data_IF_137057316515
#
_entry.id   IF_137057316515
#
_cell.length_a   1.000
_cell.length_b   1.000
_cell.length_c   1.000
_cell.angle_alpha   90.00
_cell.angle_beta   90.00
_cell.angle_gamma   90.00
#
_symmetry.space_group_name_H-M   'P 1'
#
loop_
_entity.id
_entity.type
_entity.pdbx_description
1 polymer ?
#
# COMPACT_ATOMS: atom_id res chain seq x y z
N UNK A 1 0.32 41.16 -8.76
CA UNK A 1 0.43 39.58 -8.27
C UNK A 1 -1.11 39.53 -8.45
N UNK A 2 -1.47 39.65 -8.99
CA UNK A 2 -3.19 39.80 -10.41
C UNK A 2 -3.76 38.65 -10.66
N UNK A 3 -2.23 38.17 -11.29
CA UNK A 3 -2.24 37.12 -12.73
C UNK A 3 -2.07 35.23 -12.22
N UNK A 4 -2.32 35.24 -10.82
CA UNK A 4 -2.28 33.50 -10.50
C UNK A 4 -3.80 33.29 -10.38
N UNK A 5 -3.98 33.13 -11.43
CA UNK A 5 -5.23 32.02 -11.95
C UNK A 5 -5.25 31.19 -11.64
N UNK A 6 -5.85 30.44 -10.36
CA UNK A 6 -6.16 28.87 -10.24
C UNK A 6 -6.73 28.21 -11.55
N UNK A 7 -6.28 28.13 -12.44
CA UNK A 7 -6.89 27.34 -13.42
C UNK A 7 -7.07 25.57 -13.53
N UNK A 8 -7.89 25.33 -13.32
CA UNK A 8 -8.36 24.31 -12.59
C UNK A 8 -8.78 23.92 -11.20
N UNK A 9 -9.20 23.16 -10.80
CA UNK A 9 -9.83 22.76 -9.80
C UNK A 9 -8.69 22.16 -9.00
N UNK A 10 -8.42 22.84 -7.61
CA UNK A 10 -7.49 22.61 -6.44
C UNK A 10 -7.04 21.04 -6.74
N UNK A 11 -7.81 19.91 -6.91
CA UNK A 11 -7.92 18.35 -7.30
C UNK A 11 -6.72 18.25 -8.64
N UNK A 12 -7.57 18.82 -9.48
CA UNK A 12 -6.92 19.03 -10.78
C UNK A 12 -5.13 18.77 -10.71
N UNK A 13 -5.07 20.01 -10.12
CA UNK A 13 -3.68 20.59 -9.45
C UNK A 13 -2.72 19.23 -8.72
N UNK A 14 -3.28 18.96 -7.33
CA UNK A 14 -2.80 17.44 -6.64
C UNK A 14 -2.62 16.38 -7.64
N UNK A 15 -3.44 16.04 -8.81
CA UNK A 15 -3.24 14.83 -9.48
C UNK A 15 -1.70 15.00 -10.51
N UNK A 16 -1.38 15.81 -10.53
CA UNK A 16 0.54 16.35 -10.69
C UNK A 16 1.31 15.97 -9.39
N UNK A 17 1.26 15.71 -8.50
CA UNK A 17 2.50 15.11 -7.58
C UNK A 17 2.87 14.08 -8.28
N UNK A 18 3.53 13.30 -8.47
CA UNK A 18 3.80 11.99 -8.85
C UNK A 18 3.57 10.96 -7.63
N UNK A 19 3.06 9.69 -8.08
CA UNK A 19 2.56 8.78 -7.19
C UNK A 19 3.11 7.68 -7.81
N UNK A 20 3.54 6.79 -6.93
CA UNK A 20 3.36 5.04 -7.83
C UNK A 20 2.06 4.48 -7.55
N UNK A 21 1.90 3.45 -8.09
CA UNK A 21 0.61 2.64 -7.32
C UNK A 21 1.06 1.40 -7.04
N UNK A 22 0.86 0.93 -6.13
CA UNK A 22 1.59 -0.29 -5.28
C UNK A 22 -0.02 -1.23 -4.52
N UNK A 23 0.25 -2.08 -4.47
CA UNK A 23 -0.66 -3.32 -3.29
C UNK A 23 -0.16 -3.05 -2.21
N UNK A 24 -1.04 -2.71 -1.24
CA UNK A 24 -0.86 -3.14 0.11
C UNK A 24 -1.98 -4.21 0.44
N UNK A 25 -1.44 -5.28 1.58
CA UNK A 25 -1.73 -6.55 1.76
C UNK A 25 -2.33 -6.36 3.44
N UNK A 26 -3.06 -7.58 3.60
CA UNK A 26 -2.61 -7.44 4.92
C UNK A 26 -3.53 -9.15 5.50
N UNK A 27 -3.40 -9.53 6.50
CA UNK A 27 -3.52 -10.88 7.08
C UNK A 27 -4.99 -10.79 8.63
N UNK A 28 -5.53 -11.10 8.61
CA UNK A 28 -6.06 -10.61 10.57
C UNK A 28 -6.80 -11.91 10.54
N UNK A 29 -8.01 -12.08 11.48
CA UNK A 29 -8.52 -13.38 11.94
C UNK A 29 -10.06 -13.50 10.71
N UNK A 30 -10.15 -12.47 9.93
CA UNK A 30 -11.18 -12.66 8.85
C UNK A 30 -10.67 -13.52 6.84
N UNK A 31 -9.33 -13.57 7.34
CA UNK A 31 -8.38 -14.19 6.39
C UNK A 31 -7.43 -12.86 5.44
N UNK A 32 -7.26 -13.00 4.31
CA UNK A 32 -6.22 -12.27 3.65
C UNK A 32 -7.11 -11.05 2.73
N UNK A 33 -6.48 -9.94 2.62
CA UNK A 33 -7.03 -8.71 2.54
C UNK A 33 -5.75 -8.29 1.90
N UNK A 34 -6.19 -7.71 0.14
CA UNK A 34 -5.54 -6.54 -0.43
C UNK A 34 -6.13 -5.25 -1.48
N UNK A 35 -5.36 -4.25 -1.60
CA UNK A 35 -6.18 -2.95 -2.23
C UNK A 35 -5.18 -2.13 -2.94
N UNK A 36 -5.45 -1.74 -4.08
CA UNK A 36 -4.38 -0.79 -4.48
C UNK A 36 -4.36 0.41 -3.72
N UNK A 37 -3.11 0.79 -3.30
CA UNK A 37 -2.12 2.49 -3.11
C UNK A 37 -1.73 3.22 -3.59
N UNK A 38 -1.81 4.57 -3.81
CA UNK A 38 -0.76 5.64 -4.24
C UNK A 38 -0.26 6.38 -3.23
N UNK A 39 -0.70 6.72 -1.98
CA UNK A 39 -0.31 7.84 -1.49
C UNK A 39 0.81 6.99 -0.11
N UNK A 40 1.73 6.28 -0.58
CA UNK A 40 2.96 5.94 0.07
C UNK A 40 4.18 6.90 0.08
N UNK A 41 4.70 7.19 1.37
CA UNK A 41 6.12 7.86 1.35
C UNK A 41 7.25 6.95 2.52
N UNK A 42 8.22 7.48 2.11
CA UNK A 42 9.25 6.84 3.53
C UNK A 42 9.26 8.09 4.35
N UNK A 43 9.05 7.50 5.75
CA UNK A 43 8.72 8.74 6.81
C UNK A 43 10.30 9.11 7.83
N UNK A 44 11.02 8.18 7.51
CA UNK A 44 12.44 7.68 8.52
C UNK A 44 12.95 7.22 7.86
N UNK A 45 14.40 7.36 8.54
CA UNK A 45 15.63 6.92 8.36
C UNK A 45 16.19 6.06 9.51
N UNK A 46 16.07 6.59 10.41
CA UNK A 46 15.90 5.29 11.81
C UNK A 46 15.12 5.89 12.86
N UNK A 47 14.48 5.24 13.53
CA UNK A 47 14.34 3.65 12.97
C UNK A 47 13.76 3.90 11.53
N UNK A 48 14.23 2.86 10.45
CA UNK A 48 13.13 2.84 8.94
C UNK A 48 11.72 3.06 9.21
N UNK A 49 10.61 3.72 8.63
CA UNK A 49 9.71 3.78 8.74
C UNK A 49 9.09 4.64 7.48
N UNK A 50 7.93 3.88 6.57
CA UNK A 50 6.85 4.31 5.91
C UNK A 50 5.32 4.86 6.38
N UNK A 51 5.31 6.50 5.75
CA UNK A 51 3.43 6.70 5.86
C UNK A 51 2.39 5.99 4.79
N UNK A 52 1.44 5.43 5.09
CA UNK A 52 0.46 5.22 3.79
C UNK A 52 -0.91 6.40 4.62
N UNK A 53 -1.28 6.68 3.54
CA UNK A 53 -2.76 7.14 3.25
C UNK A 53 -3.70 5.93 3.03
N UNK A 54 -4.33 5.89 3.65
CA UNK A 54 -5.71 5.12 3.16
C UNK A 54 -7.15 6.07 3.70
N UNK A 55 -8.26 5.94 2.74
CA UNK A 55 -9.61 6.51 2.83
C UNK A 55 -10.12 5.51 4.01
N UNK A 56 -10.64 6.72 5.22
CA UNK A 56 -10.96 6.16 6.15
C UNK A 56 -12.21 5.24 6.42
N UNK A 57 -13.00 5.63 5.10
CA UNK A 57 -14.21 4.30 4.97
C UNK A 57 -13.88 3.14 4.62
N UNK A 58 -12.39 2.89 3.83
CA UNK A 58 -12.40 1.58 3.26
C UNK A 58 -11.87 0.78 4.57
N UNK A 59 -12.25 -0.23 3.74
CA UNK A 59 -12.43 -1.77 4.07
C UNK A 59 -10.86 -2.10 4.64
N UNK A 60 -10.09 -1.84 3.33
CA UNK A 60 -8.37 -2.52 3.84
C UNK A 60 -7.97 -1.76 5.07
N UNK A 61 -8.47 -0.57 5.39
CA UNK A 61 -7.60 0.55 6.31
C UNK A 61 -8.32 -0.44 7.54
N UNK A 62 -9.67 -1.05 8.05
CA UNK A 62 -10.23 -1.83 9.07
C UNK A 62 -9.55 -3.31 9.42
N UNK A 63 -9.42 -4.11 8.46
CA UNK A 63 -7.97 -4.74 8.48
C UNK A 63 -7.03 -4.61 9.10
N UNK A 64 -6.10 -3.34 8.34
CA UNK A 64 -4.95 -2.98 8.42
C UNK A 64 -4.97 -2.73 10.17
N UNK A 65 -6.31 -1.99 10.77
CA UNK A 65 -5.85 -1.47 12.20
C UNK A 65 -6.26 -2.94 12.67
N UNK A 66 -6.62 -3.75 12.61
CA UNK A 66 -7.15 -5.12 13.29
C UNK A 66 -5.71 -6.07 13.54
N UNK A 67 -5.16 -5.99 12.46
CA UNK A 67 -4.05 -7.00 12.50
C UNK A 67 -2.59 -6.27 13.26
N UNK A 68 -2.98 -5.17 12.87
CA UNK A 68 -1.09 -3.98 13.42
C UNK A 68 -0.06 -4.80 12.20
N UNK A 69 -0.13 -5.07 11.20
CA UNK A 69 0.65 -5.67 10.14
C UNK A 69 0.24 -5.60 8.43
N UNK A 70 0.85 -5.22 7.87
CA UNK A 70 1.56 -4.70 6.60
C UNK A 70 1.68 -5.00 5.98
N UNK A 71 1.52 -5.64 4.23
CA UNK A 71 3.01 -5.28 3.45
C UNK A 71 2.33 -4.32 2.38
N UNK A 72 3.47 -3.97 2.06
CA UNK A 72 3.74 -2.78 0.59
C UNK A 72 4.16 -3.66 -0.64
N UNK A 73 2.99 -4.25 -1.10
CA UNK A 73 4.15 -4.71 -2.68
C UNK A 73 4.11 -3.80 -3.53
N UNK A 74 5.50 -3.33 -4.16
CA UNK A 74 5.92 -2.46 -5.09
C UNK A 74 5.35 -2.79 -6.50
N UNK A 75 4.83 -2.03 -7.04
CA UNK A 75 4.43 -2.27 -9.04
C UNK A 75 5.50 -1.31 -9.55
N UNK A 76 6.13 -1.99 -10.90
CA UNK A 76 6.84 -1.36 -11.62
C UNK A 76 5.81 -0.66 -12.55
N UNK A 77 5.91 0.31 -13.73
CA UNK A 77 5.41 0.66 -14.92
C UNK A 77 4.84 -0.29 -15.31
N UNK A 78 5.43 -1.19 -15.87
CA UNK A 78 4.76 -2.11 -16.70
C UNK A 78 3.63 -2.97 -16.00
N UNK A 79 4.01 -3.06 -14.63
CA UNK A 79 2.64 -4.27 -13.74
C UNK A 79 1.51 -2.81 -13.73
N UNK A 80 1.24 -2.02 -14.59
CA UNK A 80 0.05 -1.19 -13.81
C UNK A 80 -0.79 -2.02 -14.19
N UNK A 81 -1.80 -2.86 -15.29
CA UNK A 81 -2.87 -3.66 -15.00
C UNK A 81 -2.73 -4.65 -13.74
N UNK A 82 -1.91 -5.28 -13.29
CA UNK A 82 -1.96 -6.00 -11.83
C UNK A 82 -2.21 -4.93 -10.78
N UNK A 83 -1.87 -3.63 -10.88
CA UNK A 83 -2.03 -2.99 -9.83
C UNK A 83 -3.75 -2.21 -9.75
N UNK A 84 -4.40 -2.06 -11.33
CA UNK A 84 -5.78 -1.85 -11.19
C UNK A 84 -6.31 -2.79 -10.53
N UNK A 85 -6.48 -4.16 -10.70
CA UNK A 85 -6.85 -5.04 -10.56
C UNK A 85 -7.42 -5.06 -9.29
N UNK A 86 -6.79 -4.65 -8.09
CA UNK A 86 -6.95 -4.17 -6.67
C UNK A 86 -7.31 -2.88 -6.24
N UNK A 87 -7.73 -2.16 -7.49
CA UNK A 87 -8.89 -0.90 -7.09
C UNK A 87 -10.13 -1.20 -5.94
N UNK A 88 -10.50 -2.12 -6.27
CA UNK A 88 -11.82 -2.64 -5.57
C UNK A 88 -10.93 -3.90 -4.28
N UNK A 89 -11.26 -4.00 -3.36
CA UNK A 89 -11.03 -4.59 -2.27
C UNK A 89 -11.12 -6.18 -2.90
N UNK A 90 -10.32 -6.46 -2.16
CA UNK A 90 -10.09 -7.94 -2.70
C UNK A 90 -10.16 -8.52 -1.21
N UNK A 91 -10.52 -9.97 -1.44
CA UNK A 91 -10.66 -10.98 0.47
C UNK A 91 -10.44 -12.38 -0.18
N UNK A 92 -9.56 -12.88 0.96
CA UNK A 92 -9.77 -14.55 0.44
C UNK A 92 -9.45 -14.84 1.56
N UNK A 93 -10.35 -16.21 1.99
CA UNK A 93 -9.26 -16.99 3.28
C UNK A 93 -8.11 -17.47 3.25
N UNK A 94 -7.37 -18.14 4.46
CA UNK A 94 -6.31 -18.13 5.32
C UNK A 94 -5.76 -19.41 4.26
N UNK A 95 -6.38 -20.26 3.56
CA UNK A 95 -5.84 -21.33 3.35
C UNK A 95 -5.58 -21.25 0.95
N UNK A 96 -5.82 -19.82 0.94
CA UNK A 96 -6.03 -19.47 -0.25
C UNK A 96 -4.20 -19.11 -0.47
N UNK A 97 -3.93 -19.10 -1.85
CA UNK A 97 -2.85 -18.50 -2.12
C UNK A 97 -2.59 -17.99 -3.45
N UNK A 98 -3.68 -17.10 -3.48
CA UNK A 98 -3.97 -16.56 -4.20
C UNK A 98 -5.11 -15.36 -3.90
N UNK A 99 -4.99 -14.12 -4.75
CA UNK A 99 -5.72 -13.00 -4.29
C UNK A 99 -6.07 -12.45 -5.88
N UNK A 100 -7.42 -12.13 -6.08
CA UNK A 100 -7.70 -12.13 -7.60
C UNK A 100 -6.94 -12.70 -9.27
N UNK A 101 -6.50 -13.61 -7.98
CA UNK A 101 -5.76 -14.74 -9.38
C UNK A 101 -4.39 -14.53 -9.58
N UNK A 102 -3.80 -14.08 -8.64
CA UNK A 102 -2.52 -13.19 -8.59
C UNK A 102 -1.76 -14.07 -7.64
N UNK A 103 -0.71 -15.24 -8.03
CA UNK A 103 0.09 -15.55 -6.55
C UNK A 103 0.40 -15.12 -5.13
N UNK A 104 0.56 -15.40 -4.31
CA UNK A 104 0.79 -15.18 -3.39
C UNK A 104 1.37 -15.93 -1.92
N UNK A 105 2.16 -15.28 -1.06
CA UNK A 105 3.01 -16.11 -0.23
C UNK A 105 3.10 -15.55 1.24
N UNK A 106 2.62 -15.92 2.03
CA UNK A 106 2.95 -15.24 3.26
C UNK A 106 4.56 -14.67 3.40
N UNK A 107 4.62 -14.00 4.17
CA UNK A 107 5.99 -13.04 4.38
C UNK A 107 6.05 -13.55 5.72
N UNK A 108 7.66 -12.91 6.52
CA UNK A 108 7.57 -12.71 7.90
C UNK A 108 6.75 -12.40 8.63
N UNK A 109 5.59 -11.50 8.64
CA UNK A 109 4.34 -11.08 9.38
C UNK A 109 3.15 -11.63 8.99
N UNK A 110 3.62 -12.83 8.28
CA UNK A 110 2.44 -13.63 7.51
C UNK A 110 1.48 -12.43 6.38
N UNK A 111 1.15 -11.55 6.26
CA UNK A 111 0.82 -10.28 5.19
C UNK A 111 0.76 -11.38 3.99
N UNK A 112 0.48 -11.36 2.90
CA UNK A 112 0.88 -11.72 1.54
C UNK A 112 1.36 -10.86 0.96
N UNK A 113 2.88 -11.82 0.28
CA UNK A 113 3.94 -10.77 -0.39
C UNK A 113 3.27 -11.70 -1.74
N UNK A 114 2.93 -10.80 -2.99
CA UNK A 114 2.60 -11.62 -4.09
C UNK A 114 4.05 -11.76 -4.58
N UNK A 115 3.91 -13.03 -5.37
CA UNK A 115 5.24 -13.85 -6.17
C UNK A 115 5.71 -12.85 -7.24
N UNK A 116 4.51 -11.86 -8.27
CA UNK A 116 5.17 -10.74 -9.28
C UNK A 116 5.57 -9.69 -8.71
N UNK A 117 5.32 -8.92 -7.48
CA UNK A 117 5.61 -7.97 -7.06
C UNK A 117 7.27 -7.66 -7.49
N UNK A 118 7.36 -6.62 -8.03
CA UNK A 118 9.14 -6.13 -8.11
C UNK A 118 9.73 -5.82 -6.67
N UNK A 119 8.92 -5.51 -5.75
CA UNK A 119 9.72 -5.41 -4.66
C UNK A 119 8.60 -5.61 -3.29
N UNK A 120 8.94 -5.74 -2.19
CA UNK A 120 7.70 -5.78 -0.89
C UNK A 120 8.77 -4.95 0.08
N UNK A 121 7.41 -4.81 1.00
CA UNK A 121 8.30 -4.09 2.53
C UNK A 121 7.41 -4.53 3.20
N UNK A 122 7.41 -4.99 4.39
CA UNK A 122 6.65 -5.59 5.61
C UNK A 122 6.86 -4.78 6.62
N UNK A 123 5.66 -4.49 7.36
CA UNK A 123 5.77 -3.38 8.26
C UNK A 123 5.06 -3.49 9.58
N UNK A 124 5.10 -2.72 10.54
CA UNK A 124 4.81 -3.22 11.92
C UNK A 124 4.94 -2.25 12.95
N UNK A 125 4.59 -2.48 14.34
CA UNK A 125 4.62 -1.22 15.14
C UNK A 125 4.18 -0.10 14.68
N UNK A 126 3.04 0.42 14.24
CA UNK A 126 1.93 0.80 13.97
C UNK A 126 1.48 2.02 14.32
N UNK A 127 1.37 3.16 14.36
CA UNK A 127 0.69 4.37 14.74
C UNK A 127 -0.04 4.67 13.37
N UNK A 128 -1.43 5.75 14.06
CA UNK A 128 -2.36 6.09 12.87
C UNK A 128 -2.99 7.50 13.20
N UNK A 129 -2.75 8.35 11.89
CA UNK A 129 -3.41 10.04 12.62
C UNK A 129 -4.67 9.72 12.10
N UNK A 130 -5.90 9.97 12.28
CA UNK A 130 -7.50 9.90 11.68
C UNK A 130 -7.99 11.04 11.52
N UNK A 131 -7.52 12.23 12.37
CA UNK A 131 -8.37 13.58 11.99
C UNK A 131 -7.76 14.51 11.08
N UNK A 132 -7.17 14.20 9.80
CA UNK A 132 -6.68 14.87 9.03
C UNK A 132 -7.44 14.95 7.59
N UNK A 133 -8.77 14.65 7.24
CA UNK A 133 -9.30 14.37 6.47
C UNK A 133 -10.17 13.62 5.94
N UNK A 134 -10.65 12.50 4.90
CA UNK A 134 -10.72 11.57 4.82
C UNK A 134 -10.33 10.06 4.26
N UNK A 135 -8.98 10.46 4.62
CA UNK A 135 -7.67 9.38 4.87
C UNK A 135 -7.12 9.48 6.26
N UNK A 136 -6.87 8.08 6.48
CA UNK A 136 -6.17 8.04 7.60
C UNK A 136 -4.70 7.54 7.35
N UNK A 137 -3.97 8.64 8.44
CA UNK A 137 -2.16 8.26 8.19
C UNK A 137 -1.69 7.01 9.07
N UNK A 138 -1.39 5.89 7.92
CA UNK A 138 -0.78 4.79 9.36
C UNK A 138 0.59 5.30 8.96
N UNK A 139 1.53 4.84 10.09
CA UNK A 139 2.99 5.48 10.46
C UNK A 139 4.02 4.33 10.73
N UNK A 140 4.17 3.11 10.10
CA UNK A 140 5.33 1.85 10.67
C UNK A 140 6.47 2.02 10.55
N UNK A 141 7.09 0.80 11.17
CA UNK A 141 8.09 0.64 10.93
C UNK A 141 8.09 -0.47 10.11
N UNK A 142 9.43 -0.48 9.19
CA UNK A 142 9.62 -1.25 7.86
C UNK A 142 10.64 -2.55 8.97
N UNK A 143 10.41 -4.07 8.63
CA UNK A 143 10.66 -5.05 9.75
C UNK A 143 11.24 -5.77 8.64
N UNK A 144 10.90 -6.34 7.25
CA UNK A 144 11.30 -6.68 6.25
C UNK A 144 11.28 -6.36 5.39
N UNK A 145 12.49 -6.52 4.27
CA UNK A 145 12.14 -5.93 2.94
C UNK A 145 12.82 -6.35 1.41
N UNK A 146 12.13 -7.15 0.56
CA UNK A 146 13.39 -7.82 -0.36
C UNK A 146 12.29 -6.86 -1.80
N UNK A 147 13.56 -7.71 -3.05
CA UNK A 147 13.13 -7.18 -4.64
C UNK A 147 13.53 -8.31 -5.41
N UNK A 148 12.96 -8.34 -6.39
CA UNK A 148 13.06 -9.68 -7.53
C UNK A 148 14.60 -9.16 -8.32
N UNK A 149 15.57 -10.29 -8.62
CA UNK A 149 16.49 -9.54 -9.21
C UNK A 149 16.40 -9.23 -10.36
N UNK A 150 17.01 -8.15 -11.05
CA UNK A 150 17.48 -7.20 -11.98
C UNK A 150 16.02 -6.32 -12.53
N UNK A 151 15.00 -6.52 -11.81
CA UNK A 151 14.08 -5.63 -11.53
C UNK A 151 13.94 -4.07 -12.04
N UNK A 152 14.93 -3.62 -10.57
CA UNK A 152 15.54 -2.34 -10.64
C UNK A 152 16.90 -2.09 -10.82
N UNK A 153 17.13 -2.12 -11.91
CA UNK A 153 18.48 -1.80 -12.84
C UNK A 153 19.10 -0.53 -12.47
N UNK A 154 19.94 0.15 -12.44
CA UNK A 154 20.68 1.22 -12.10
C UNK A 154 20.74 1.90 -13.11
#
# INVERSE_FOLDING_TARGET
MSDFKLTGTRVEVLRHIPYGIHIITTRDSEGLHAASVSWVMQMSFEPTRVAVALRTSSRILQHVLNSEVFALNIMTREQDQMAQAFFHYIHAGFDQNTLNGYRCRPGETACPLFVDAAAWIECQNMCSIEDCGDHTLIIADVVEAGMRPGVFTP
#
